data_IF_089864510433
#
_entry.id   IF_089864510433
#
_cell.length_a   1.000
_cell.length_b   1.000
_cell.length_c   1.000
_cell.angle_alpha   90.00
_cell.angle_beta   90.00
_cell.angle_gamma   90.00
#
_symmetry.space_group_name_H-M   'P 1'
#
loop_
_entity.id
_entity.type
_entity.pdbx_description
1 polymer ?
#
# COMPACT_ATOMS: atom_id res chain seq x y z
N UNK A 1 0.81 -2.29 11.05
CA UNK A 1 1.12 -2.67 9.96
C UNK A 1 1.02 -4.07 10.00
N UNK A 2 0.34 -4.96 8.55
CA UNK A 2 -0.24 -6.40 9.14
C UNK A 2 0.80 -7.30 8.15
N UNK A 3 1.92 -6.60 7.75
CA UNK A 3 2.37 -7.63 7.10
C UNK A 3 2.67 -7.76 5.39
N UNK A 4 2.00 -6.92 4.93
CA UNK A 4 2.12 -6.74 3.78
C UNK A 4 3.23 -5.94 3.30
N UNK A 5 4.24 -6.42 2.62
CA UNK A 5 5.46 -5.86 2.33
C UNK A 5 5.42 -4.75 1.08
N UNK A 6 4.06 -4.42 0.57
CA UNK A 6 4.06 -3.42 -0.41
C UNK A 6 4.11 -2.29 0.77
N UNK A 7 3.13 -1.92 1.80
CA UNK A 7 2.94 -1.15 2.45
C UNK A 7 4.10 -1.02 3.18
N UNK A 8 5.28 -1.87 3.85
CA UNK A 8 6.64 -1.73 4.36
C UNK A 8 7.36 -1.04 3.06
N UNK A 9 7.50 -1.66 1.76
CA UNK A 9 8.54 -0.45 0.83
C UNK A 9 7.81 0.96 1.09
N UNK A 10 6.70 1.66 0.66
CA UNK A 10 5.93 2.94 0.87
C UNK A 10 6.49 3.46 2.10
N UNK A 11 6.55 2.95 3.34
CA UNK A 11 6.45 3.99 4.72
C UNK A 11 8.13 3.71 5.10
N UNK A 12 8.94 2.79 4.57
CA UNK A 12 10.56 3.02 4.73
C UNK A 12 10.38 4.36 4.20
N UNK A 13 10.17 4.72 2.43
CA UNK A 13 10.74 6.01 1.91
C UNK A 13 10.16 6.77 2.86
N UNK A 14 8.72 6.72 2.98
CA UNK A 14 8.61 8.02 3.64
C UNK A 14 9.32 8.27 4.74
N UNK A 15 9.95 7.04 6.02
CA UNK A 15 10.00 7.57 7.06
C UNK A 15 11.52 7.80 7.24
N UNK A 16 12.28 7.06 5.98
CA UNK A 16 13.27 7.65 5.85
C UNK A 16 13.70 9.48 5.31
N UNK A 17 12.70 9.86 4.75
CA UNK A 17 12.85 11.25 3.48
C UNK A 17 11.99 11.65 5.38
N UNK A 18 11.16 11.41 6.30
CA UNK A 18 10.95 12.31 7.55
C UNK A 18 12.11 12.90 7.96
N UNK A 19 12.95 11.35 8.48
CA UNK A 19 14.28 11.60 9.21
C UNK A 19 15.17 12.60 8.44
N UNK A 20 15.24 12.83 7.45
CA UNK A 20 16.23 13.49 6.79
C UNK A 20 15.91 15.16 7.39
N UNK A 21 14.37 15.28 7.49
CA UNK A 21 13.98 16.53 8.41
C UNK A 21 14.16 17.12 9.51
N UNK A 22 15.28 16.64 10.52
CA UNK A 22 15.70 15.92 11.55
C UNK A 22 15.04 16.07 12.82
N UNK A 23 13.53 15.66 12.70
CA UNK A 23 12.66 15.71 13.87
C UNK A 23 12.70 15.72 15.44
N UNK A 24 12.61 16.17 16.45
CA UNK A 24 12.91 15.31 17.72
C UNK A 24 12.54 14.50 17.45
N UNK A 25 11.12 14.10 17.43
CA UNK A 25 10.26 12.75 17.36
C UNK A 25 9.65 12.24 16.21
N UNK A 26 9.75 11.34 15.86
CA UNK A 26 8.80 10.74 14.52
C UNK A 26 7.87 9.41 15.14
N UNK A 27 6.91 9.42 15.44
CA UNK A 27 6.23 8.40 16.47
C UNK A 27 5.10 7.77 15.26
N UNK A 28 5.24 6.78 14.89
CA UNK A 28 5.02 5.72 14.12
C UNK A 28 3.34 5.34 14.84
N UNK A 29 2.33 5.58 14.26
CA UNK A 29 1.04 4.91 14.80
C UNK A 29 0.37 3.99 14.11
N UNK A 30 0.28 2.42 14.55
CA UNK A 30 -0.98 1.92 13.81
C UNK A 30 -1.35 0.66 14.24
N UNK A 31 -2.28 0.06 13.78
CA UNK A 31 -3.08 -1.20 13.76
C UNK A 31 -2.30 -2.47 13.49
N UNK A 32 -2.08 -3.46 13.79
CA UNK A 32 -2.51 -4.07 14.99
C UNK A 32 -1.91 -3.49 16.40
N UNK A 33 -1.82 -3.88 17.41
CA UNK A 33 -1.00 -3.58 18.64
C UNK A 33 0.40 -3.87 18.72
N UNK A 34 0.60 -4.85 18.09
CA UNK A 34 1.95 -5.86 17.50
C UNK A 34 2.26 -5.72 15.70
N UNK A 35 2.88 -5.03 15.75
CA UNK A 35 3.63 -4.83 14.63
C UNK A 35 4.24 -6.53 13.53
N UNK A 36 3.52 -6.57 12.29
CA UNK A 36 4.60 -7.71 12.14
C UNK A 36 6.04 -8.14 11.79
N UNK A 37 6.69 -8.89 12.48
CA UNK A 37 8.35 -8.86 12.17
C UNK A 37 8.85 -8.85 10.84
N UNK A 38 8.07 -8.81 9.39
CA UNK A 38 8.46 -7.97 8.17
C UNK A 38 8.62 -6.43 8.12
N UNK A 39 8.19 -6.05 9.54
CA UNK A 39 8.03 -4.44 9.74
C UNK A 39 8.98 -3.73 10.60
N UNK A 40 10.22 -5.13 10.53
CA UNK A 40 10.75 -4.56 12.24
C UNK A 40 12.33 -3.21 11.45
N UNK A 41 12.75 -3.60 10.49
CA UNK A 41 13.45 -2.68 9.58
C UNK A 41 12.38 -1.54 9.37
N UNK A 42 11.35 -1.14 8.85
CA UNK A 42 10.62 0.34 9.06
C UNK A 42 9.98 0.91 10.28
N UNK A 43 10.14 -0.35 11.30
CA UNK A 43 9.74 0.35 13.34
C UNK A 43 11.40 1.05 13.71
N UNK A 44 12.53 0.33 13.19
CA UNK A 44 13.68 1.15 13.64
C UNK A 44 13.13 2.81 13.17
N UNK A 45 12.84 2.85 11.76
CA UNK A 45 13.19 4.70 11.67
C UNK A 45 11.70 5.31 12.40
N UNK A 46 11.45 4.76 13.48
CA UNK A 46 10.40 5.44 14.26
C UNK A 46 11.09 5.28 15.90
N UNK A 47 11.01 6.76 16.57
CA UNK A 47 11.18 6.51 17.88
C UNK A 47 10.16 5.60 19.30
N UNK A 48 8.75 5.59 18.57
CA UNK A 48 8.01 4.78 18.70
C UNK A 48 7.01 4.18 17.87
N UNK A 49 6.74 2.89 18.42
CA UNK A 49 5.35 2.83 17.68
C UNK A 49 3.99 2.96 18.83
N UNK A 50 3.01 3.63 18.62
CA UNK A 50 1.78 3.98 19.61
C UNK A 50 1.00 2.84 18.71
N UNK A 51 0.27 1.75 19.65
CA UNK A 51 -0.53 0.73 19.21
C UNK A 51 -1.82 1.63 19.17
N UNK A 52 -2.41 1.55 18.16
CA UNK A 52 -3.65 1.82 18.08
C UNK A 52 -4.81 0.60 18.15
N UNK A 53 -5.83 0.88 19.40
CA UNK A 53 -6.31 -0.03 19.79
C UNK A 53 -7.91 0.48 18.83
N UNK A 54 -7.71 1.01 18.04
CA UNK A 54 -9.10 1.34 17.04
C UNK A 54 -10.02 0.04 17.02
N UNK A 55 -11.25 0.16 17.27
CA UNK A 55 -11.95 -1.28 17.49
C UNK A 55 -12.68 -1.71 16.02
N UNK A 56 -12.61 -3.14 15.80
CA UNK A 56 -12.42 -3.56 14.15
C UNK A 56 -13.93 -3.11 14.32
N UNK A 57 -15.11 -2.94 15.37
CA UNK A 57 -16.08 -3.47 14.82
C UNK A 57 -16.91 -1.92 14.59
N UNK A 58 -15.85 -1.01 14.61
CA UNK A 58 -16.42 0.42 14.12
C UNK A 58 -17.60 0.72 12.97
N UNK A 59 -17.59 -0.43 12.05
CA UNK A 59 -18.33 -0.55 11.00
C UNK A 59 -19.61 -1.45 11.45
N UNK A 60 -19.96 -1.93 12.79
CA UNK A 60 -20.40 -2.66 12.99
C UNK A 60 -21.49 -1.97 13.99
N UNK A 61 -21.27 -0.94 14.13
CA UNK A 61 -21.82 -0.21 15.37
C UNK A 61 -23.35 0.67 14.66
N UNK A 62 -24.38 -0.04 15.46
CA UNK A 62 -25.31 0.92 15.00
C UNK A 62 -25.12 2.55 14.92
N UNK A 63 -25.93 3.09 13.25
CA UNK A 63 -26.08 4.20 13.55
C UNK A 63 -26.79 4.69 14.59
N UNK A 64 -26.99 5.26 15.65
CA UNK A 64 -27.60 6.23 17.03
C UNK A 64 -26.61 6.87 17.84
N UNK A 65 -26.68 6.86 19.04
CA UNK A 65 -26.58 7.70 20.55
C UNK A 65 -25.14 6.57 20.53
N UNK A 66 -25.15 5.36 20.71
CA UNK A 66 -23.93 4.52 20.58
C UNK A 66 -22.94 4.94 20.37
N UNK A 67 -23.25 5.02 18.38
CA UNK A 67 -22.19 5.10 17.60
C UNK A 67 -21.59 7.09 17.94
N UNK A 68 -22.59 7.60 18.34
CA UNK A 68 -22.17 9.37 18.73
C UNK A 68 -20.75 9.37 19.77
N UNK A 69 -21.27 8.41 21.19
CA UNK A 69 -20.52 8.64 22.56
C UNK A 69 -19.28 7.79 21.88
N UNK A 70 -19.19 6.36 21.38
CA UNK A 70 -17.47 6.22 20.74
C UNK A 70 -16.97 7.49 19.86
N UNK A 71 -17.63 8.05 19.16
CA UNK A 71 -17.13 8.84 18.00
C UNK A 71 -16.67 9.96 18.95
N UNK A 72 -17.28 10.59 20.25
CA UNK A 72 -16.61 11.67 20.82
C UNK A 72 -15.69 11.26 21.84
N UNK A 73 -15.47 10.08 22.14
CA UNK A 73 -14.74 9.55 23.04
C UNK A 73 -13.28 9.16 22.33
N UNK A 74 -13.30 8.93 20.95
CA UNK A 74 -12.43 8.80 20.15
C UNK A 74 -11.86 9.80 19.51
N UNK A 75 -12.69 11.30 19.55
CA UNK A 75 -11.84 12.18 19.22
C UNK A 75 -11.38 12.99 20.14
N UNK A 76 -12.17 13.45 21.65
CA UNK A 76 -11.04 13.30 22.62
C UNK A 76 -9.59 12.35 22.65
N UNK A 77 -9.88 11.74 22.93
CA UNK A 77 -8.54 10.19 23.13
C UNK A 77 -7.30 11.11 21.56
N UNK A 78 -8.03 11.01 20.51
CA UNK A 78 -6.99 11.69 19.41
C UNK A 78 -6.87 13.53 20.12
N UNK A 79 -7.43 14.35 20.02
CA UNK A 79 -7.22 15.38 20.27
C UNK A 79 -5.91 15.39 21.45
N UNK A 80 -6.42 14.61 22.59
CA UNK A 80 -4.76 14.32 23.68
C UNK A 80 -3.56 14.08 23.06
N UNK A 81 -3.87 13.21 22.30
CA UNK A 81 -2.62 12.43 21.53
C UNK A 81 -1.97 13.14 20.66
N UNK A 82 -3.01 13.74 19.77
CA UNK A 82 -2.35 14.93 18.58
C UNK A 82 -1.65 16.11 18.93
N UNK A 83 -2.20 17.08 20.55
CA UNK A 83 -1.95 18.31 21.02
C UNK A 83 -0.42 18.17 21.63
N UNK A 84 0.52 16.93 20.78
CA UNK A 84 2.21 16.41 21.61
C UNK A 84 2.53 16.43 19.71
N UNK A 85 1.97 16.73 19.53
CA UNK A 85 2.99 16.40 18.02
C UNK A 85 2.57 17.73 16.65
N UNK A 86 3.65 18.19 16.00
CA UNK A 86 3.60 19.69 15.06
C UNK A 86 2.92 19.02 13.88
N UNK A 87 2.98 17.84 13.23
CA UNK A 87 2.13 17.89 12.43
C UNK A 87 1.52 16.03 12.29
N UNK A 88 0.69 15.93 11.35
CA UNK A 88 -0.21 14.68 11.05
C UNK A 88 0.77 14.31 9.39
N UNK A 89 1.31 12.78 9.34
CA UNK A 89 1.30 12.52 8.46
C UNK A 89 0.75 11.18 7.97
N UNK A 90 -0.51 11.31 7.35
CA UNK A 90 -1.41 9.85 6.66
C UNK A 90 -0.15 9.05 6.12
N UNK A 91 -0.07 7.81 6.38
CA UNK A 91 0.81 6.84 5.40
C UNK A 91 0.53 6.66 4.13
N UNK A 92 1.14 6.26 3.04
CA UNK A 92 0.52 6.03 2.05
C UNK A 92 -0.26 4.85 1.86
N UNK A 93 -1.20 4.72 0.91
CA UNK A 93 -2.48 3.46 0.86
C UNK A 93 -3.90 3.75 0.41
N UNK A 94 -4.45 2.76 0.23
CA UNK A 94 -5.72 2.49 -0.56
C UNK A 94 -6.88 2.17 0.58
N UNK A 95 -6.70 3.32 1.69
CA UNK A 95 -7.62 2.93 3.00
C UNK A 95 -8.44 4.02 3.05
N UNK A 96 -8.77 5.20 2.49
CA UNK A 96 -9.82 6.24 2.07
C UNK A 96 -10.71 6.21 0.87
N UNK A 97 -11.21 5.18 1.32
CA UNK A 97 -12.33 5.14 0.45
C UNK A 97 -13.53 4.69 1.34
N UNK A 98 -15.00 4.45 0.96
CA UNK A 98 -16.31 3.81 1.32
C UNK A 98 -16.29 3.01 2.33
N UNK A 99 -15.86 1.61 1.09
CA UNK A 99 -15.83 0.32 1.18
C UNK A 99 -14.43 -0.25 2.48
N UNK A 100 -13.52 0.90 2.85
CA UNK A 100 -12.54 0.32 3.61
C UNK A 100 -13.09 1.06 4.80
N UNK A 101 -12.91 0.02 5.88
CA UNK A 101 -13.41 -0.05 7.20
C UNK A 101 -12.87 1.30 7.95
N UNK A 102 -11.01 1.40 7.78
CA UNK A 102 -9.96 1.90 7.92
C UNK A 102 -9.86 3.41 7.72
N UNK A 103 -11.45 3.81 6.47
CA UNK A 103 -11.69 5.08 6.36
C UNK A 103 -12.25 5.91 7.23
N UNK A 104 -13.17 5.52 8.49
CA UNK A 104 -13.32 6.40 9.34
C UNK A 104 -12.74 6.75 10.12
N UNK A 105 -11.56 5.95 10.50
CA UNK A 105 -10.44 6.09 11.58
C UNK A 105 -9.47 7.61 11.16
N UNK A 106 -9.07 7.10 9.72
CA UNK A 106 -7.97 8.33 9.08
C UNK A 106 -8.95 9.69 8.75
N UNK A 107 -9.64 9.18 8.75
CA UNK A 107 -11.15 10.99 8.23
C UNK A 107 -11.11 11.34 9.75
N UNK A 108 -11.55 11.01 10.73
CA UNK A 108 -11.37 11.22 12.04
C UNK A 108 -10.22 11.69 12.44
N UNK A 109 -9.07 10.90 12.20
CA UNK A 109 -7.62 11.12 12.72
C UNK A 109 -7.39 13.24 11.97
N UNK A 110 -7.86 13.06 10.45
CA UNK A 110 -7.83 14.10 9.79
C UNK A 110 -8.13 15.23 10.33
N UNK A 111 -9.50 15.17 10.41
CA UNK A 111 -10.64 16.44 11.05
C UNK A 111 -10.12 16.90 12.16
N UNK A 112 -9.59 15.65 13.43
CA UNK A 112 -9.21 16.13 14.28
C UNK A 112 -8.23 16.64 14.85
N UNK A 113 -7.29 16.52 13.68
CA UNK A 113 -5.48 17.17 13.42
C UNK A 113 -5.77 18.60 13.24
N UNK A 114 -6.56 18.63 12.05
CA UNK A 114 -6.75 19.83 11.33
C UNK A 114 -7.15 21.04 12.17
N UNK A 115 -7.85 20.17 12.68
CA UNK A 115 -9.26 21.02 14.40
C UNK A 115 -8.23 21.71 15.06
N UNK A 116 -7.46 20.94 15.32
CA UNK A 116 -6.19 21.26 16.10
C UNK A 116 -4.93 22.57 15.45
N UNK A 117 -5.30 22.41 14.43
CA UNK A 117 -4.27 24.04 13.84
C UNK A 117 -3.43 23.08 12.88
N UNK A 118 -3.07 21.42 12.97
CA UNK A 118 -1.69 20.95 12.77
C UNK A 118 -1.69 20.61 11.01
N UNK A 119 -0.59 20.75 10.42
CA UNK A 119 -0.88 20.52 8.85
C UNK A 119 -1.07 18.96 8.86
N UNK A 120 -1.65 18.93 7.87
CA UNK A 120 -2.12 17.59 7.57
C UNK A 120 -1.62 16.91 6.19
N UNK A 121 -0.55 15.99 5.74
CA UNK A 121 -0.30 15.54 4.86
C UNK A 121 -0.81 14.30 5.00
N UNK A 122 -1.45 14.37 3.17
CA UNK A 122 -2.02 12.76 2.48
C UNK A 122 -1.15 12.04 1.97
N UNK A 123 0.29 11.36 2.04
CA UNK A 123 1.14 10.83 1.49
C UNK A 123 1.00 9.50 0.86
N UNK A 124 1.06 10.35 -0.88
CA UNK A 124 0.77 9.20 -1.69
C UNK A 124 -0.30 7.96 -1.58
N UNK A 125 -1.98 8.45 -1.86
CA UNK A 125 -3.10 8.10 -1.27
C UNK A 125 -3.71 7.35 -2.74
N UNK A 126 -4.41 6.25 -2.80
CA UNK A 126 -5.32 6.46 -3.47
C UNK A 126 -6.44 6.82 -2.92
N UNK A 127 -7.54 7.81 -3.33
CA UNK A 127 -8.39 7.80 -2.54
C UNK A 127 -9.87 7.68 -3.46
N UNK A 128 -10.59 6.69 -2.96
CA UNK A 128 -11.44 6.22 -3.96
C UNK A 128 -12.90 7.44 -3.29
N UNK A 129 -14.25 6.66 -3.90
CA UNK A 129 -15.46 7.15 -3.77
C UNK A 129 -15.66 7.23 -2.00
N UNK A 130 -15.95 8.98 -1.78
CA UNK A 130 -15.86 9.50 -0.53
C UNK A 130 -17.40 10.08 -0.30
N UNK A 131 -18.34 10.14 0.51
CA UNK A 131 -19.50 10.68 0.99
C UNK A 131 -18.82 12.78 1.27
N UNK A 132 -19.92 13.28 1.40
CA UNK A 132 -19.30 15.02 1.33
C UNK A 132 -18.78 14.82 2.77
N UNK A 133 -18.95 13.81 4.00
CA UNK A 133 -18.33 14.30 5.12
C UNK A 133 -16.73 14.12 5.44
N UNK A 134 -16.43 12.59 4.01
CA UNK A 134 -15.24 12.40 4.09
C UNK A 134 -14.46 13.10 3.13
N UNK A 135 -15.09 13.53 1.86
CA UNK A 135 -14.70 14.75 1.12
C UNK A 135 -14.14 16.18 2.18
N UNK A 136 -15.07 16.30 3.28
CA UNK A 136 -14.64 17.56 3.86
C UNK A 136 -13.71 17.52 4.85
N UNK A 137 -13.40 16.06 5.37
CA UNK A 137 -12.23 15.92 5.87
C UNK A 137 -11.05 15.92 5.01
N UNK A 138 -11.42 15.31 4.23
CA UNK A 138 -10.13 15.39 3.26
C UNK A 138 -9.83 16.88 2.85
N UNK A 139 -10.42 17.90 2.29
CA UNK A 139 -10.24 19.01 2.33
C UNK A 139 -8.93 19.88 3.38
N UNK A 140 -9.59 19.55 4.34
CA UNK A 140 -8.89 19.75 5.91
C UNK A 140 -7.70 19.80 5.78
N UNK A 141 -7.14 18.68 4.71
CA UNK A 141 -5.80 18.16 4.44
C UNK A 141 -4.95 19.11 4.00
N UNK A 142 -3.47 20.00 4.85
CA UNK A 142 -2.86 20.79 3.88
C UNK A 142 -2.25 20.44 2.37
N UNK A 143 -1.75 19.33 2.65
CA UNK A 143 -1.70 18.38 1.01
C UNK A 143 -1.87 17.30 0.81
N UNK A 144 -2.38 16.67 -0.49
CA UNK A 144 -2.51 16.02 -0.88
C UNK A 144 -2.40 15.08 -1.99
N UNK A 145 -1.13 14.07 -1.54
CA UNK A 145 -0.69 13.67 -2.74
C UNK A 145 -1.24 12.19 -3.71
N UNK A 146 -1.63 12.56 -4.53
CA UNK A 146 -2.31 11.51 -5.23
C UNK A 146 -1.49 10.43 -6.16
N UNK A 147 -1.65 9.05 -6.03
CA UNK A 147 -0.42 8.11 -6.54
C UNK A 147 -0.58 7.70 -8.20
N UNK A 148 -1.75 8.07 -7.99
CA UNK A 148 -2.51 7.72 -9.75
C UNK A 148 -3.08 8.93 -9.95
N UNK A 149 -3.82 8.64 -11.48
CA UNK A 149 -4.26 9.53 -11.81
C UNK A 149 -5.69 9.36 -11.87
N UNK A 150 -5.86 8.49 -11.45
CA UNK A 150 -7.55 8.66 -11.09
C UNK A 150 -8.09 8.92 -10.29
N UNK A 151 -7.15 8.87 -9.08
CA UNK A 151 -7.47 9.52 -7.37
C UNK A 151 -7.36 11.16 -7.64
N UNK A 152 -6.27 11.74 -8.41
CA UNK A 152 -5.83 13.14 -8.81
C UNK A 152 -7.64 13.35 -9.55
N UNK A 153 -7.93 12.99 -10.57
CA UNK A 153 -8.63 13.35 -11.40
C UNK A 153 -10.09 13.17 -10.60
N UNK A 154 -10.39 12.34 -9.72
CA UNK A 154 -11.56 12.27 -8.78
C UNK A 154 -11.46 13.70 -8.10
N UNK A 155 -10.31 14.21 -6.84
CA UNK A 155 -10.75 14.48 -6.40
C UNK A 155 -10.67 16.11 -6.87
N UNK A 156 -9.90 16.42 -7.99
CA UNK A 156 -10.36 17.78 -9.14
C UNK A 156 -11.46 18.01 -9.33
N UNK A 157 -12.62 16.60 -9.48
CA UNK A 157 -13.75 17.00 -9.91
C UNK A 157 -14.49 16.93 -9.18
N UNK A 158 -14.39 17.29 -7.81
CA UNK A 158 -14.99 17.42 -6.31
C UNK A 158 -14.39 18.66 -5.80
N UNK A 159 -13.87 19.50 -6.61
CA UNK A 159 -12.97 21.07 -6.38
C UNK A 159 -11.72 20.49 -5.06
N UNK A 160 -11.38 19.11 -4.82
CA UNK A 160 -10.50 19.29 -4.14
C UNK A 160 -8.60 19.18 -4.83
N UNK A 161 -8.28 20.11 -4.47
CA UNK A 161 -6.69 20.24 -5.04
C UNK A 161 -5.93 19.01 -4.44
N UNK A 162 -5.24 18.60 -5.37
CA UNK A 162 -3.86 17.59 -5.35
C UNK A 162 -3.19 17.31 -5.63
N UNK A 163 -1.93 16.70 -5.08
CA UNK A 163 -0.14 17.05 -6.60
C UNK A 163 -0.55 15.62 -6.90
N UNK A 164 -0.06 15.56 -8.18
CA UNK A 164 -0.19 14.06 -9.08
C UNK A 164 1.40 14.21 -8.95
N UNK A 165 1.10 12.29 -7.95
CA UNK A 165 2.44 11.82 -7.94
C UNK A 165 2.71 10.34 -8.67
N UNK A 166 3.68 9.62 -8.03
CA UNK A 166 3.85 8.31 -8.19
C UNK A 166 4.06 7.81 -6.88
N UNK A 167 3.55 6.33 -6.84
CA UNK A 167 3.74 5.75 -5.61
C UNK A 167 5.04 5.42 -5.07
N UNK A 168 5.28 6.22 -3.66
CA UNK A 168 6.87 5.98 -3.29
C UNK A 168 7.26 4.67 -3.26
N UNK A 169 7.02 3.79 -3.29
CA UNK A 169 7.58 2.47 -4.06
C UNK A 169 8.43 2.00 -4.83
N UNK A 170 8.39 3.33 -5.99
CA UNK A 170 9.49 3.55 -6.92
C UNK A 170 10.50 3.86 -6.39
N UNK A 171 10.71 4.56 -5.06
CA UNK A 171 11.90 5.28 -4.72
C UNK A 171 12.53 4.32 -3.86
N UNK A 172 12.07 3.19 -3.32
CA UNK A 172 12.87 2.54 -2.73
C UNK A 172 13.99 1.76 -3.26
N UNK A 173 15.28 1.92 -2.44
CA UNK A 173 16.39 1.65 -2.66
C UNK A 173 16.79 -0.29 -3.17
N UNK A 174 16.36 -0.44 -4.16
CA UNK A 174 16.38 -1.95 -4.44
C UNK A 174 17.54 -2.53 -5.10
N UNK A 175 18.47 -1.61 -4.83
CA UNK A 175 20.10 -1.54 -4.90
C UNK A 175 21.04 -2.96 -3.55
N UNK A 176 21.26 -3.59 -3.69
CA UNK A 176 22.05 -4.60 -3.53
C UNK A 176 20.99 -6.19 -2.99
N UNK A 177 20.54 -6.44 -3.96
CA UNK A 177 19.95 -8.14 -3.71
C UNK A 177 21.15 -9.29 -4.39
N UNK A 178 22.04 -8.87 -3.87
CA UNK A 178 23.60 -9.92 -3.58
C UNK A 178 22.92 -11.42 -2.74
N UNK A 179 23.80 -12.60 -3.85
CA UNK A 179 23.19 -14.07 -3.12
C UNK A 179 22.35 -14.55 -4.77
N UNK A 180 22.06 -15.76 -3.99
CA UNK A 180 21.33 -16.85 -4.89
C UNK A 180 19.34 -17.02 -4.60
N UNK A 181 19.36 -16.49 -5.87
CA UNK A 181 17.63 -16.65 -5.53
C UNK A 181 17.18 -17.98 -4.95
N UNK A 182 15.81 -18.02 -3.98
CA UNK A 182 15.38 -18.94 -3.21
C UNK A 182 14.88 -20.14 -4.27
N UNK A 183 15.03 -20.27 -5.60
CA UNK A 183 14.54 -20.74 -6.81
C UNK A 183 15.61 -20.71 -7.85
N UNK A 184 16.18 -21.91 -8.31
CA UNK A 184 16.64 -22.04 -9.56
C UNK A 184 15.61 -21.45 -10.78
N UNK A 185 16.40 -20.24 -11.67
CA UNK A 185 15.92 -19.70 -12.75
C UNK A 185 16.13 -20.99 -14.13
N UNK A 186 14.96 -21.11 -14.74
CA UNK A 186 14.04 -19.43 -15.65
C UNK A 186 13.00 -19.77 -14.32
N UNK A 187 12.34 -18.88 -14.15
CA UNK A 187 10.90 -19.08 -13.30
C UNK A 187 9.98 -17.75 -13.27
N UNK A 188 9.06 -18.12 -13.65
CA UNK A 188 8.02 -16.69 -13.26
C UNK A 188 7.20 -17.07 -12.70
N UNK A 189 6.74 -15.73 -11.34
CA UNK A 189 5.98 -14.90 -10.34
C UNK A 189 4.72 -15.28 -10.30
N UNK A 190 3.91 -15.45 -9.81
CA UNK A 190 2.13 -15.29 -9.84
C UNK A 190 2.29 -14.86 -8.17
N UNK A 191 1.37 -13.53 -8.67
CA UNK A 191 0.94 -12.83 -7.00
C UNK A 191 -0.21 -13.01 -7.26
N UNK A 192 -1.26 -14.08 -6.26
CA UNK A 192 -2.49 -13.64 -6.46
C UNK A 192 -3.07 -13.47 -4.97
N UNK A 193 -4.32 -12.98 -4.76
CA UNK A 193 -5.18 -12.48 -4.02
C UNK A 193 -6.42 -13.55 -3.55
N UNK A 194 -6.40 -14.04 -2.63
CA UNK A 194 -7.55 -14.92 -2.20
C UNK A 194 -8.83 -14.54 -2.37
N UNK A 195 -9.38 -13.20 -2.57
CA UNK A 195 -10.73 -12.47 -2.75
C UNK A 195 -10.75 -12.01 -4.23
N UNK A 196 -9.82 -11.85 -4.91
CA UNK A 196 -9.48 -11.48 -6.47
C UNK A 196 -9.79 -12.78 -7.46
N UNK A 197 -9.17 -14.17 -6.80
CA UNK A 197 -9.44 -15.15 -7.77
C UNK A 197 -10.16 -16.08 -7.31
N UNK A 198 -11.14 -17.59 -7.91
CA UNK A 198 -11.75 -18.40 -7.38
C UNK A 198 -10.42 -19.37 -7.41
N UNK A 199 -10.42 -20.26 -6.18
CA UNK A 199 -9.25 -21.39 -6.18
C UNK A 199 -9.87 -22.31 -7.13
N UNK A 200 -11.47 -22.96 -6.85
CA UNK A 200 -11.92 -23.80 -8.04
C UNK A 200 -11.80 -23.74 -9.49
N UNK A 201 -11.88 -22.79 -9.76
CA UNK A 201 -12.00 -22.09 -11.11
C UNK A 201 -10.00 -22.18 -11.73
N UNK A 202 -9.14 -22.13 -10.84
CA UNK A 202 -7.91 -22.34 -11.15
C UNK A 202 -7.51 -24.02 -11.71
N UNK A 203 -6.93 -23.74 -12.53
CA UNK A 203 -6.26 -24.74 -13.37
C UNK A 203 -5.21 -24.60 -14.19
N UNK A 204 -4.09 -25.90 -13.61
CA UNK A 204 -2.80 -25.25 -15.00
C UNK A 204 -2.59 -26.57 -16.09
N UNK A 205 -2.83 -26.50 -17.51
CA UNK A 205 -2.98 -27.40 -18.82
C UNK A 205 -1.62 -26.38 -19.62
N UNK A 206 -0.94 -27.64 -20.07
CA UNK A 206 0.23 -26.88 -20.97
C UNK A 206 1.25 -25.73 -20.51
N UNK A 207 1.41 -26.11 -19.12
CA UNK A 207 2.42 -25.17 -18.47
C UNK A 207 1.76 -23.71 -18.55
N UNK A 208 0.37 -23.66 -18.64
CA UNK A 208 -0.23 -22.47 -18.56
C UNK A 208 -1.21 -21.89 -17.25
N UNK A 209 -1.03 -21.49 -16.42
CA UNK A 209 -2.37 -20.92 -14.93
C UNK A 209 -3.72 -20.41 -15.69
N UNK A 210 -4.55 -20.81 -15.78
CA UNK A 210 -6.07 -20.48 -15.89
C UNK A 210 -6.74 -20.19 -14.53
N UNK A 211 -7.65 -19.40 -15.29
CA UNK A 211 -8.76 -18.97 -14.02
C UNK A 211 -10.19 -19.11 -15.12
N UNK A 212 -10.82 -20.42 -15.39
CA UNK A 212 -12.18 -20.91 -15.90
C UNK A 212 -11.17 -21.09 -17.37
N UNK A 213 -11.53 -19.99 -18.49
CA UNK A 213 -11.16 -19.74 -19.51
C UNK A 213 -10.41 -18.78 -20.11
N UNK A 214 -9.92 -17.87 -18.61
CA UNK A 214 -8.64 -16.68 -18.83
C UNK A 214 -7.33 -17.22 -18.69
N UNK A 215 -6.42 -16.56 -19.26
CA UNK A 215 -5.51 -16.92 -19.21
C UNK A 215 -4.36 -16.34 -17.98
N UNK A 216 -4.03 -16.68 -16.77
CA UNK A 216 -3.43 -15.71 -15.85
C UNK A 216 -2.05 -15.78 -16.18
N UNK A 217 -1.36 -16.85 -16.57
CA UNK A 217 0.17 -16.95 -16.63
C UNK A 217 0.37 -18.01 -17.72
N UNK A 218 1.59 -17.60 -18.74
CA UNK A 218 2.24 -18.32 -19.45
C UNK A 218 3.43 -18.78 -19.16
N UNK A 219 3.62 -20.08 -18.22
CA UNK A 219 5.33 -20.75 -18.04
C UNK A 219 5.35 -22.21 -18.90
N UNK A 220 5.38 -21.82 -20.29
CA UNK A 220 5.58 -22.72 -21.37
C UNK A 220 6.83 -23.01 -21.76
N UNK A 221 7.62 -21.85 -21.26
CA UNK A 221 9.51 -22.37 -21.65
C UNK A 221 9.92 -22.12 -20.21
N UNK A 222 9.11 -22.19 -18.84
CA UNK A 222 9.71 -21.43 -17.14
C UNK A 222 8.83 -22.18 -16.45
N UNK A 223 9.08 -22.18 -15.35
CA UNK A 223 8.37 -22.82 -13.81
C UNK A 223 7.53 -21.68 -13.57
N UNK A 224 6.16 -21.64 -13.29
CA UNK A 224 5.27 -21.28 -12.88
C UNK A 224 5.47 -21.13 -11.10
N UNK A 225 6.19 -20.22 -10.41
CA UNK A 225 6.08 -20.39 -9.06
C UNK A 225 5.03 -19.09 -8.27
N UNK A 226 4.02 -19.41 -7.63
CA UNK A 226 3.09 -19.07 -6.41
C UNK A 226 3.93 -18.13 -5.53
N UNK A 227 3.77 -16.74 -5.26
CA UNK A 227 4.13 -16.30 -4.43
C UNK A 227 3.64 -15.26 -3.49
N UNK A 228 3.50 -14.75 -2.41
CA UNK A 228 3.16 -14.18 -1.36
C UNK A 228 3.83 -12.78 -0.95
N UNK A 229 3.48 -11.68 -1.56
CA UNK A 229 4.19 -10.64 -0.30
C UNK A 229 3.01 -9.80 1.48
N UNK A 230 2.02 -10.99 1.22
CA UNK A 230 0.93 -10.41 2.10
C UNK A 230 0.81 -12.16 3.53
N UNK A 231 1.78 -12.88 3.48
CA UNK A 231 1.64 -14.23 4.39
C UNK A 231 0.38 -14.29 5.43
N UNK A 232 -0.30 -13.00 6.39
CA UNK A 232 -1.51 -13.02 6.58
C UNK A 232 -2.59 -13.32 5.99
N UNK A 233 -2.43 -12.78 4.93
CA UNK A 233 -4.21 -12.97 3.99
C UNK A 233 -4.09 -14.12 3.18
N UNK A 234 -2.73 -14.25 2.62
CA UNK A 234 -2.51 -15.05 1.19
C UNK A 234 -2.02 -16.26 1.50
N UNK A 235 -1.09 -16.24 2.42
CA UNK A 235 -0.55 -17.67 2.40
C UNK A 235 -1.12 -19.20 2.84
N UNK A 236 -2.21 -19.10 3.19
CA UNK A 236 -3.33 -20.10 3.81
C UNK A 236 -3.71 -20.33 2.06
N UNK A 237 -4.35 -19.54 1.31
CA UNK A 237 -4.96 -19.98 0.14
C UNK A 237 -4.31 -20.03 -0.67
N UNK A 238 -2.77 -19.41 -1.01
CA UNK A 238 -2.08 -19.88 -2.01
C UNK A 238 -1.60 -21.20 -1.77
N UNK A 239 -1.48 -21.82 -0.55
CA UNK A 239 -1.01 -23.25 -0.28
C UNK A 239 -1.68 -24.24 -0.17
N UNK A 240 -3.18 -23.90 -0.54
CA UNK A 240 -4.29 -24.57 -1.25
C UNK A 240 -4.10 -25.04 -2.31
N UNK A 241 -3.87 -23.69 -3.13
CA UNK A 241 -3.72 -23.81 -4.48
C UNK A 241 -2.69 -24.16 -5.18
N UNK A 242 -1.49 -23.84 -4.69
CA UNK A 242 -0.04 -24.54 -4.70
C UNK A 242 -0.71 -25.97 -4.79
N UNK A 243 -0.72 -26.31 -3.44
CA UNK A 243 -0.91 -27.86 -3.46
C UNK A 243 -1.79 -28.98 -4.46
N UNK A 244 -2.78 -28.15 -4.50
CA UNK A 244 -4.13 -28.60 -6.02
C UNK A 244 -3.58 -28.39 -6.92
N UNK A 245 -2.84 -27.55 -7.62
CA UNK A 245 -1.96 -27.57 -9.07
C UNK A 245 -0.76 -28.09 -9.16
N UNK A 246 -0.25 -28.17 -7.78
CA UNK A 246 1.50 -28.68 -7.83
C UNK A 246 2.14 -28.02 -8.30
N UNK A 247 2.09 -26.63 -7.70
CA UNK A 247 3.19 -25.60 -8.68
C UNK A 247 3.91 -25.07 -6.69
N UNK A 248 5.08 -24.73 -7.08
CA UNK A 248 6.12 -24.45 -6.00
C UNK A 248 4.98 -23.09 -5.66
N UNK A 249 5.34 -22.95 -4.09
CA UNK A 249 5.02 -21.61 -3.10
C UNK A 249 6.02 -20.87 -2.56
N UNK A 250 6.52 -19.46 -2.96
CA UNK A 250 7.15 -19.15 -1.77
C UNK A 250 5.98 -17.71 -1.13
N UNK A 251 6.78 -17.65 0.32
CA UNK A 251 6.16 -16.51 1.13
C UNK A 251 7.27 -15.94 1.22
N UNK A 252 7.10 -14.44 0.91
CA UNK A 252 8.33 -13.94 1.04
C UNK A 252 7.86 -13.16 2.42
N UNK A 253 9.21 -12.99 3.09
CA UNK A 253 8.90 -12.57 5.16
C UNK A 253 9.45 -11.49 5.12
N UNK A 254 10.40 -10.66 4.48
CA UNK A 254 10.53 -10.05 3.81
C UNK A 254 11.22 -8.87 2.95
N UNK A 255 10.97 -7.49 2.69
CA UNK A 255 11.15 -6.77 1.80
C UNK A 255 12.59 -6.88 0.65
N UNK A 256 13.35 -7.83 1.90
CA UNK A 256 14.90 -8.65 0.46
C UNK A 256 14.72 -9.81 0.12
N UNK A 257 13.75 -10.20 0.91
CA UNK A 257 13.17 -11.38 0.13
C UNK A 257 12.03 -11.36 -0.73
N UNK A 258 11.46 -10.42 -1.19
CA UNK A 258 10.67 -10.46 -2.15
C UNK A 258 11.67 -9.54 -3.65
N UNK A 259 12.29 -9.22 -2.94
CA UNK A 259 13.21 -8.05 -4.22
C UNK A 259 13.88 -9.11 -5.19
N UNK A 260 14.78 -10.17 -3.84
CA UNK A 260 15.55 -10.82 -4.14
C UNK A 260 14.75 -12.15 -5.20
N UNK A 261 13.63 -12.67 -4.73
CA UNK A 261 13.15 -13.45 -5.52
C UNK A 261 12.41 -13.15 -6.95
N UNK A 262 12.20 -11.44 -6.92
CA UNK A 262 11.51 -10.60 -7.75
C UNK A 262 12.80 -10.67 -8.99
N UNK A 263 13.80 -10.37 -8.42
CA UNK A 263 15.45 -10.41 -9.52
C UNK A 263 15.57 -10.97 -10.45
N UNK A 264 15.48 -12.27 -9.57
CA UNK A 264 16.10 -13.22 -10.24
C UNK A 264 14.90 -13.81 -11.22
N UNK A 265 13.95 -13.67 -11.40
CA UNK A 265 12.38 -14.30 -12.06
C UNK A 265 12.67 -13.65 -13.70
N UNK A 266 11.98 -14.59 -14.30
CA UNK A 266 11.75 -13.75 -15.98
C UNK A 266 10.95 -12.61 -15.84
N UNK A 267 9.74 -12.48 -15.18
CA UNK A 267 8.73 -11.70 -14.79
C UNK A 267 8.18 -11.66 -13.75
N UNK A 268 7.15 -11.35 -14.02
CA UNK A 268 5.73 -11.23 -12.72
C UNK A 268 4.70 -11.02 -13.24
N UNK A 269 3.40 -11.89 -12.47
CA UNK A 269 1.97 -11.52 -13.01
C UNK A 269 1.90 -11.27 -11.72
N UNK A 270 0.78 -10.62 -11.75
CA UNK A 270 0.28 -10.22 -10.10
C UNK A 270 -1.34 -8.84 -10.57
N UNK A 271 -1.88 -9.49 -9.38
CA UNK A 271 -2.98 -8.96 -9.16
C UNK A 271 -2.75 -8.02 -8.10
N UNK A 272 -1.49 -7.76 -7.11
CA UNK A 272 -1.00 -6.70 -6.51
C UNK A 272 0.21 -6.26 -6.74
N UNK A 273 -0.63 -4.52 -6.47
CA UNK A 273 0.23 -3.27 -6.76
C UNK A 273 1.66 -3.79 -6.96
N UNK A 274 2.24 -3.60 -5.27
CA UNK A 274 3.87 -3.13 -5.31
C UNK A 274 4.81 -4.56 -5.98
N UNK A 275 4.52 -6.20 -6.04
CA UNK A 275 4.69 -6.61 -7.14
C UNK A 275 5.51 -6.37 -7.90
N UNK A 276 4.28 -5.88 -8.65
CA UNK A 276 4.48 -5.05 -10.41
C UNK A 276 5.14 -4.37 -10.42
N UNK A 277 5.13 -3.08 -9.34
CA UNK A 277 6.04 -2.17 -9.07
C UNK A 277 7.32 -2.21 -9.01
N UNK A 278 7.85 -3.32 -7.78
CA UNK A 278 9.03 -3.80 -7.86
C UNK A 278 9.24 -4.45 -8.90
N UNK A 279 9.08 -5.24 -9.43
CA UNK A 279 9.29 -5.88 -10.96
C UNK A 279 9.87 -5.02 -12.41
N UNK A 280 9.22 -3.71 -11.89
CA UNK A 280 9.33 -2.92 -13.50
C UNK A 280 10.56 -2.07 -12.88
N UNK A 281 10.41 -2.04 -11.42
CA UNK A 281 12.04 -1.21 -11.15
C UNK A 281 12.83 -1.95 -11.11
N UNK A 282 13.00 -2.93 -11.02
CA UNK A 282 14.23 -4.04 -11.62
C UNK A 282 14.47 -4.63 -13.16
N UNK A 283 13.47 -3.62 -13.97
CA UNK A 283 13.52 -3.94 -14.71
C UNK A 283 13.28 -5.59 -15.40
N UNK A 284 12.09 -6.10 -14.96
CA UNK A 284 11.75 -7.26 -15.27
C UNK A 284 9.84 -6.69 -15.82
N UNK A 285 9.47 -7.74 -16.64
CA UNK A 285 8.46 -7.87 -17.25
C UNK A 285 7.66 -8.05 -16.11
N UNK A 286 6.05 -7.21 -16.03
CA UNK A 286 5.31 -7.21 -15.25
C UNK A 286 3.67 -6.91 -16.10
N UNK A 287 3.22 -8.30 -15.91
CA UNK A 287 1.55 -8.27 -16.27
C UNK A 287 0.86 -8.28 -15.09
N UNK A 288 0.06 -7.14 -14.98
CA UNK A 288 -0.84 -6.43 -13.81
C UNK A 288 -2.47 -7.17 -14.34
N UNK A 289 -2.87 -7.38 -13.41
CA UNK A 289 -4.13 -8.55 -13.48
C UNK A 289 -4.83 -7.75 -12.75
N UNK A 290 -6.06 -7.72 -13.78
CA UNK A 290 -7.55 -6.39 -12.68
C UNK A 290 -7.84 -7.43 -11.60
N UNK A 291 -8.43 -6.81 -10.70
CA UNK A 291 -8.96 -7.06 -9.38
C UNK A 291 -10.37 -6.58 -9.17
N UNK A 292 -10.83 -6.67 -7.62
CA UNK A 292 -12.06 -6.27 -7.01
C UNK A 292 -11.87 -4.51 -6.95
N UNK A 293 -10.24 -4.12 -7.23
CA UNK A 293 -10.42 -2.53 -7.13
C UNK A 293 -9.53 -2.09 -8.55
N UNK A 294 -11.10 -2.28 -9.78
CA UNK A 294 -10.21 -1.52 -11.30
C UNK A 294 -9.50 -0.51 -11.38
N UNK A 295 -10.10 0.30 -10.83
CA UNK A 295 -9.27 1.61 -10.89
C UNK A 295 -7.99 1.50 -10.51
N UNK A 296 -7.93 1.11 -9.13
CA UNK A 296 -6.27 0.68 -8.78
C UNK A 296 -5.22 0.30 -9.50
N UNK A 297 -5.55 -1.16 -10.00
CA UNK A 297 -4.49 -1.88 -10.50
C UNK A 297 -4.76 -1.09 -12.56
N UNK A 298 -6.26 -1.18 -13.16
CA UNK A 298 -5.83 -0.38 -14.51
C UNK A 298 -4.93 1.18 -14.22
N UNK A 299 -5.64 1.58 -12.88
CA UNK A 299 -3.98 3.38 -13.04
C UNK A 299 -2.84 2.52 -13.38
N UNK A 300 -2.15 1.95 -12.31
CA UNK A 300 -0.94 1.08 -12.05
C UNK A 300 -0.76 0.74 -13.85
N UNK A 301 -1.42 -0.44 -14.18
CA UNK A 301 -1.41 -0.66 -15.58
C UNK A 301 -0.89 0.43 -16.88
N UNK A 302 -1.64 1.52 -16.44
CA UNK A 302 -1.89 2.62 -17.64
C UNK A 302 -0.16 3.56 -17.32
N UNK A 303 -0.36 3.88 -15.51
CA UNK A 303 0.99 4.49 -15.77
C UNK A 303 2.37 3.76 -16.15
N UNK A 304 2.31 2.37 -15.81
CA UNK A 304 3.54 1.66 -16.64
C UNK A 304 3.35 1.32 -17.79
N UNK A 305 2.20 1.43 -18.63
CA UNK A 305 2.34 1.34 -20.15
C UNK A 305 2.98 2.72 -20.58
N UNK A 306 2.59 3.95 -20.10
CA UNK A 306 2.71 5.43 -20.47
C UNK A 306 3.53 6.22 -20.51
N UNK A 307 4.51 5.38 -19.28
CA UNK A 307 5.95 5.88 -18.39
C UNK A 307 6.56 5.15 -18.35
N UNK A 308 8.33 5.65 -18.65
CA UNK A 308 9.37 4.85 -18.10
C UNK A 308 9.33 5.30 -16.67
N UNK A 309 10.31 4.01 -16.02
CA UNK A 309 10.69 3.71 -14.70
C UNK A 309 11.03 5.17 -14.09
N UNK A 310 12.33 5.81 -14.88
CA UNK A 310 12.64 7.03 -14.30
C UNK A 310 11.64 8.03 -14.22
N UNK A 311 10.46 8.13 -15.17
CA UNK A 311 9.60 9.19 -15.12
C UNK A 311 8.66 9.10 -13.97
N UNK A 312 8.63 7.59 -13.45
CA UNK A 312 7.55 7.09 -12.56
C UNK A 312 8.71 7.77 -10.89
N UNK A 313 9.92 7.61 -10.81
CA UNK A 313 10.27 7.70 -10.12
C UNK A 313 10.82 9.18 -9.56
N UNK A 314 10.81 10.09 -10.86
CA UNK A 314 10.59 11.67 -10.59
C UNK A 314 9.45 12.09 -10.23
N UNK A 315 8.40 11.59 -10.53
CA UNK A 315 6.97 11.79 -10.54
C UNK A 315 6.82 11.76 -8.94
N UNK A 316 7.21 10.39 -8.60
CA UNK A 316 7.36 9.91 -7.06
C UNK A 316 8.30 11.06 -5.88
N UNK A 317 9.25 11.41 -6.61
CA UNK A 317 10.61 12.53 -5.58
C UNK A 317 9.11 13.85 -5.80
N UNK A 318 8.73 14.04 -6.57
CA UNK A 318 7.58 15.45 -6.47
C UNK A 318 6.75 15.38 -5.39
N UNK A 319 6.00 14.40 -5.57
CA UNK A 319 5.05 14.14 -4.04
C UNK A 319 6.13 14.01 -3.12
N UNK A 320 7.18 13.32 -2.68
CA UNK A 320 8.53 13.55 -1.55
C UNK A 320 8.32 14.69 -1.45
N UNK A 321 8.71 15.61 -2.23
CA UNK A 321 9.73 17.01 -1.89
C UNK A 321 8.71 17.83 -1.10
N UNK A 322 7.09 17.60 -2.18
CA UNK A 322 5.93 18.22 -1.86
C UNK A 322 5.70 17.98 -0.17
N UNK A 323 5.73 17.02 0.37
CA UNK A 323 5.66 16.78 1.55
C UNK A 323 6.81 17.12 2.70
N UNK A 324 7.97 17.09 2.15
CA UNK A 324 8.92 17.70 2.61
C UNK A 324 8.96 19.45 3.01
N UNK A 325 8.48 20.06 2.03
CA UNK A 325 8.19 21.65 1.59
C UNK A 325 7.12 21.62 2.67
N UNK A 326 6.59 20.89 2.65
CA UNK A 326 5.08 21.41 3.48
C UNK A 326 5.55 21.24 5.35
N UNK A 327 6.19 20.01 5.22
CA UNK A 327 6.37 19.84 6.73
C UNK A 327 7.35 21.21 7.23
N UNK A 328 8.39 21.42 6.37
CA UNK A 328 9.73 22.62 6.54
C UNK A 328 8.75 24.28 7.37
N UNK A 329 7.96 24.03 6.22
CA UNK A 329 7.45 25.47 6.26
C UNK A 329 6.32 25.78 7.61
N UNK A 330 5.65 24.45 8.02
CA UNK A 330 4.92 24.45 8.99
C UNK A 330 5.21 24.33 10.43
N UNK A 331 6.71 23.68 10.89
CA UNK A 331 7.22 23.49 11.68
C UNK A 331 8.60 24.22 12.02
#
# INVERSE_FOLDING_TARGET
MKGNLGDVLQLSVLLSALRELEPQTLDLAGYPARPAPATADVLALADRYLADPFPRYWSLLPTGVGGALIERQWTRRRRRLFSRYDALVCAPGPYLAEYDPRAVSALCDIAVAAELGLPVVLASHSIGPLDERGLAAVRRATVRISREPATHRYLCGRGVSSVLSADLAFLYPYRNVNGAGPIDPPYRLVFLRSNNVDARRLRVAQGKLFEGTRLIADGEREQLVLATSDTRRDAGFLARVARALRLPLVACRSVGELVRLISHSSGVVSDRYHPAICAAVLGKPALVLQNREPHKMEGLQNLLADNSVEELQRLARVGLDTIRGTLRTSI
#
